data_IF_775600164740
#
_entry.id   IF_775600164740
#
_cell.length_a   1.000
_cell.length_b   1.000
_cell.length_c   1.000
_cell.angle_alpha   90.00
_cell.angle_beta   90.00
_cell.angle_gamma   90.00
#
_symmetry.space_group_name_H-M   'P 1'
#
loop_
_entity.id
_entity.type
_entity.pdbx_description
1 polymer ?
#
# COMPACT_ATOMS: atom_id res chain seq x y z
N UNK A 1 -9.00 15.24 -68.94
CA UNK A 1 -8.18 15.42 -68.04
C UNK A 1 -8.37 14.18 -67.14
N UNK A 2 -7.38 13.47 -67.04
CA UNK A 2 -7.21 11.87 -66.50
C UNK A 2 -7.91 11.28 -64.97
N UNK A 3 -8.51 10.49 -65.56
CA UNK A 3 -8.71 9.78 -64.84
C UNK A 3 -7.75 8.65 -64.30
N UNK A 4 -7.68 9.04 -62.99
CA UNK A 4 -6.95 7.99 -62.25
C UNK A 4 -7.88 6.44 -61.80
N UNK A 5 -7.46 5.24 -62.40
CA UNK A 5 -7.85 4.74 -62.33
C UNK A 5 -8.24 3.70 -60.77
N UNK A 6 -9.20 3.38 -60.41
CA UNK A 6 -9.69 2.93 -58.79
C UNK A 6 -8.66 2.00 -58.96
N UNK A 7 -8.00 1.11 -59.74
CA UNK A 7 -6.92 0.22 -59.96
C UNK A 7 -5.26 0.63 -59.10
N UNK A 8 -5.14 1.72 -59.49
CA UNK A 8 -3.74 2.73 -59.19
C UNK A 8 -3.48 2.82 -57.77
N UNK A 9 -5.15 3.35 -57.05
CA UNK A 9 -5.08 3.99 -55.79
C UNK A 9 -5.07 2.35 -54.73
N UNK A 10 -5.44 1.45 -55.39
CA UNK A 10 -5.56 0.07 -54.45
C UNK A 10 -3.60 -0.49 -54.32
N UNK A 11 -3.40 -0.53 -55.62
CA UNK A 11 -1.83 -0.47 -55.84
C UNK A 11 -0.82 -0.11 -55.07
N UNK A 12 -1.05 1.49 -54.88
CA UNK A 12 -0.41 1.79 -53.98
C UNK A 12 -0.87 1.86 -52.02
N UNK A 13 -2.07 1.31 -51.98
CA UNK A 13 -2.42 0.87 -50.54
C UNK A 13 -1.86 -0.47 -50.47
N UNK A 14 -1.67 -1.50 -50.96
CA UNK A 14 -1.05 -2.52 -50.95
C UNK A 14 0.46 -2.42 -51.47
N UNK A 15 0.89 -1.64 -51.50
CA UNK A 15 2.51 -1.34 -51.76
C UNK A 15 2.66 -0.55 -50.08
N UNK A 16 1.87 0.12 -49.69
CA UNK A 16 2.03 1.37 -48.62
C UNK A 16 2.05 0.25 -47.43
N UNK A 17 1.49 -0.62 -47.32
CA UNK A 17 1.08 -2.19 -46.49
C UNK A 17 2.29 -3.20 -46.76
N UNK A 18 2.77 -3.33 -47.35
CA UNK A 18 3.60 -4.21 -47.98
C UNK A 18 4.53 -3.59 -48.00
N UNK A 19 5.23 -1.96 -47.71
CA UNK A 19 6.17 -1.76 -47.11
C UNK A 19 6.35 -1.48 -45.84
N UNK A 20 4.88 -1.33 -44.68
CA UNK A 20 5.03 -0.95 -43.94
C UNK A 20 5.13 -2.28 -42.88
N UNK A 21 4.58 -3.27 -43.53
CA UNK A 21 4.85 -4.81 -42.94
C UNK A 21 6.54 -5.54 -43.19
N UNK A 22 7.16 -5.15 -44.36
CA UNK A 22 8.62 -4.68 -44.39
C UNK A 22 9.45 -4.38 -43.78
N UNK A 23 9.34 -3.17 -43.66
CA UNK A 23 9.64 -2.32 -42.22
C UNK A 23 9.72 -3.16 -40.62
N UNK A 24 8.45 -3.09 -40.60
CA UNK A 24 8.08 -3.95 -38.90
C UNK A 24 9.03 -5.14 -38.95
N UNK A 25 8.94 -5.97 -40.18
CA UNK A 25 9.36 -7.24 -40.16
C UNK A 25 10.96 -7.39 -40.23
N UNK A 26 11.54 -6.17 -40.76
CA UNK A 26 13.35 -5.44 -41.22
C UNK A 26 13.75 -5.37 -39.73
N UNK A 27 12.54 -4.53 -39.05
CA UNK A 27 12.77 -3.43 -37.70
C UNK A 27 12.69 -4.86 -36.29
N UNK A 28 11.79 -5.63 -36.58
CA UNK A 28 12.03 -7.01 -35.76
C UNK A 28 13.12 -7.84 -36.04
N UNK A 29 13.35 -8.38 -37.19
CA UNK A 29 14.63 -9.26 -37.70
C UNK A 29 15.70 -8.31 -37.45
N UNK A 30 15.94 -7.40 -37.20
CA UNK A 30 17.38 -6.32 -36.96
C UNK A 30 17.38 -6.38 -34.99
N UNK A 31 16.63 -6.19 -35.09
CA UNK A 31 16.54 -6.36 -33.29
C UNK A 31 16.81 -7.83 -33.05
N UNK A 32 16.20 -8.73 -34.21
CA UNK A 32 16.47 -10.05 -33.49
C UNK A 32 18.54 -10.31 -33.98
N UNK A 33 18.50 -9.87 -34.85
CA UNK A 33 19.98 -10.27 -35.39
C UNK A 33 20.99 -9.18 -34.63
N UNK A 34 20.84 -8.07 -34.09
CA UNK A 34 21.47 -7.25 -32.93
C UNK A 34 21.14 -7.83 -31.36
N UNK A 35 19.82 -8.94 -31.27
CA UNK A 35 19.96 -9.21 -29.78
C UNK A 35 20.66 -10.94 -30.14
N UNK A 36 20.99 -11.43 -31.71
CA UNK A 36 21.76 -11.95 -31.77
C UNK A 36 23.28 -12.02 -31.96
N UNK A 37 24.00 -10.92 -32.50
CA UNK A 37 24.92 -10.63 -32.25
C UNK A 37 25.25 -10.20 -30.73
N UNK A 38 24.84 -9.44 -30.30
CA UNK A 38 24.92 -9.22 -28.67
C UNK A 38 24.70 -10.73 -27.66
N UNK A 39 24.00 -11.53 -27.93
CA UNK A 39 24.06 -12.68 -27.70
C UNK A 39 25.50 -13.72 -27.89
N UNK A 40 25.91 -13.37 -28.77
CA UNK A 40 27.08 -14.12 -29.98
C UNK A 40 28.52 -13.60 -29.52
N UNK A 41 28.71 -11.98 -29.28
CA UNK A 41 29.02 -11.20 -28.07
C UNK A 41 28.90 -11.52 -27.16
N UNK A 42 28.03 -11.50 -26.37
CA UNK A 42 27.90 -12.31 -25.13
C UNK A 42 28.63 -13.86 -25.02
N UNK A 43 28.02 -14.63 -25.39
CA UNK A 43 28.81 -15.92 -26.05
C UNK A 43 30.24 -16.24 -26.20
N UNK A 44 30.44 -15.50 -26.43
CA UNK A 44 31.69 -14.88 -26.88
C UNK A 44 32.79 -14.68 -25.39
N UNK A 45 32.09 -13.85 -24.85
CA UNK A 45 32.58 -13.02 -23.30
C UNK A 45 32.56 -14.46 -22.54
N UNK A 46 31.32 -14.98 -22.92
CA UNK A 46 31.24 -16.08 -21.64
C UNK A 46 31.92 -17.35 -21.75
N UNK A 47 33.03 -17.55 -23.18
CA UNK A 47 33.47 -18.08 -23.60
C UNK A 47 34.51 -18.47 -23.44
N UNK A 48 35.13 -16.65 -23.13
CA UNK A 48 36.75 -16.67 -22.83
C UNK A 48 36.67 -16.23 -21.29
N UNK A 49 35.14 -16.57 -20.54
CA UNK A 49 35.17 -16.87 -18.95
C UNK A 49 35.25 -18.48 -18.80
N UNK A 50 34.85 -19.19 -19.78
CA UNK A 50 34.15 -20.47 -19.51
C UNK A 50 35.58 -21.67 -19.91
N UNK A 51 36.60 -20.98 -20.90
CA UNK A 51 37.59 -21.83 -21.84
C UNK A 51 38.99 -21.93 -20.99
N UNK A 52 39.19 -21.48 -19.98
CA UNK A 52 40.52 -21.26 -19.00
C UNK A 52 40.79 -20.55 -17.85
N UNK A 53 39.97 -19.49 -17.70
CA UNK A 53 39.75 -18.60 -16.41
C UNK A 53 38.16 -18.43 -16.61
N UNK A 54 37.96 -19.33 -15.03
CA UNK A 54 36.66 -19.45 -14.51
C UNK A 54 36.43 -17.87 -13.56
N UNK A 55 35.23 -17.79 -13.52
CA UNK A 55 34.84 -16.59 -12.40
C UNK A 55 36.06 -16.66 -10.91
N UNK A 56 37.49 -16.91 -10.77
CA UNK A 56 38.12 -17.29 -10.27
C UNK A 56 38.25 -15.87 -9.23
N UNK A 57 38.19 -14.48 -9.32
CA UNK A 57 37.80 -13.56 -8.41
C UNK A 57 36.85 -13.32 -7.64
N UNK A 58 35.57 -14.03 -7.25
CA UNK A 58 35.58 -14.82 -6.36
C UNK A 58 35.77 -16.07 -5.42
N UNK A 59 36.89 -16.27 -4.95
CA UNK A 59 37.70 -17.00 -4.46
C UNK A 59 36.72 -17.49 -3.41
N UNK A 60 36.65 -16.20 -2.24
CA UNK A 60 35.80 -16.70 -1.26
C UNK A 60 34.48 -17.20 -1.36
N UNK A 61 33.98 -16.90 -2.30
CA UNK A 61 32.37 -17.17 -2.86
C UNK A 61 32.56 -18.23 -3.31
N UNK A 62 33.15 -19.01 -3.81
CA UNK A 62 33.07 -20.11 -4.76
C UNK A 62 32.83 -21.31 -3.72
N UNK A 63 33.50 -21.08 -2.51
CA UNK A 63 33.25 -22.29 -1.55
C UNK A 63 31.28 -22.27 -1.39
N UNK A 64 31.00 -21.58 -1.41
CA UNK A 64 28.95 -21.34 -0.64
C UNK A 64 28.45 -21.18 -2.38
N UNK A 65 29.29 -20.50 -3.26
CA UNK A 65 28.12 -20.18 -4.22
C UNK A 65 28.44 -20.85 -5.66
N UNK A 66 27.22 -20.84 -6.63
CA UNK A 66 27.17 -21.51 -7.88
C UNK A 66 26.73 -20.43 -8.90
N UNK A 67 27.40 -20.31 -9.81
CA UNK A 67 27.43 -19.23 -11.05
C UNK A 67 26.40 -19.83 -12.07
N UNK A 68 25.24 -19.68 -12.01
CA UNK A 68 24.66 -20.05 -13.39
C UNK A 68 24.51 -18.88 -14.26
N UNK A 69 24.50 -19.61 -15.73
CA UNK A 69 24.59 -19.05 -17.12
C UNK A 69 23.69 -18.02 -17.35
N UNK A 70 23.22 -17.20 -18.21
CA UNK A 70 22.51 -15.73 -18.21
C UNK A 70 20.89 -16.58 -18.44
N UNK A 71 20.18 -16.04 -17.60
CA UNK A 71 18.95 -16.26 -17.56
C UNK A 71 18.24 -15.06 -18.33
N UNK A 72 17.68 -15.28 -19.70
CA UNK A 72 16.83 -14.42 -20.13
C UNK A 72 15.41 -14.64 -19.16
N UNK A 73 15.47 -12.68 -18.95
CA UNK A 73 14.17 -12.54 -18.60
C UNK A 73 13.34 -12.35 -19.14
N UNK A 74 11.93 -11.94 -18.55
CA UNK A 74 10.65 -12.17 -18.65
C UNK A 74 10.62 -10.62 -19.35
N UNK A 75 11.37 -9.74 -19.96
CA UNK A 75 11.65 -8.72 -20.41
C UNK A 75 12.62 -9.02 -21.38
N UNK A 76 11.93 -8.63 -22.69
CA UNK A 76 13.29 -8.90 -23.49
C UNK A 76 14.58 -7.74 -23.50
N UNK A 77 15.85 -8.01 -23.61
CA UNK A 77 16.95 -7.05 -23.40
C UNK A 77 17.48 -6.91 -22.79
N UNK A 78 17.30 -7.25 -20.83
CA UNK A 78 18.46 -7.59 -20.22
C UNK A 78 18.72 -8.73 -19.70
N UNK A 79 20.09 -9.33 -20.07
CA UNK A 79 20.51 -10.32 -19.68
C UNK A 79 21.50 -9.91 -18.06
N UNK A 80 21.18 -11.33 -16.96
CA UNK A 80 21.90 -10.91 -15.69
C UNK A 80 22.61 -12.49 -15.50
N UNK A 81 23.77 -12.45 -14.82
CA UNK A 81 24.49 -13.55 -14.19
C UNK A 81 23.99 -13.48 -12.90
N UNK A 82 23.36 -14.61 -12.89
CA UNK A 82 23.04 -15.50 -11.11
C UNK A 82 23.49 -16.23 -10.76
N UNK A 83 23.85 -16.06 -9.34
CA UNK A 83 24.64 -16.28 -8.33
C UNK A 83 23.64 -16.67 -7.28
N UNK A 84 23.78 -18.03 -6.81
CA UNK A 84 23.22 -18.91 -5.98
C UNK A 84 24.06 -19.55 -4.90
N UNK A 85 24.18 -18.92 -3.72
CA UNK A 85 24.82 -18.90 -2.34
C UNK A 85 23.78 -20.11 -1.35
N UNK A 86 24.18 -21.10 -1.01
CA UNK A 86 24.04 -21.61 0.27
C UNK A 86 25.04 -21.62 0.86
N UNK A 87 24.99 -21.01 2.16
CA UNK A 87 25.81 -20.51 3.60
C UNK A 87 25.45 -21.71 4.99
N UNK A 88 26.40 -22.29 5.12
CA UNK A 88 26.17 -22.99 6.56
C UNK A 88 27.63 -23.11 7.68
N UNK A 89 27.44 -23.04 8.59
CA UNK A 89 28.44 -22.51 9.29
C UNK A 89 29.60 -22.07 8.81
N UNK A 90 29.46 -20.77 8.66
CA UNK A 90 30.69 -20.03 7.80
C UNK A 90 29.54 -18.18 7.76
N UNK A 91 31.04 -17.32 7.36
CA UNK A 91 30.41 -16.05 7.15
C UNK A 91 30.42 -15.68 5.35
N UNK A 92 29.43 -15.43 4.73
CA UNK A 92 29.61 -14.75 3.68
C UNK A 92 29.81 -13.11 3.73
N UNK A 93 30.91 -12.84 3.05
CA UNK A 93 30.99 -11.53 3.07
C UNK A 93 30.67 -10.36 1.72
N UNK A 94 29.96 -9.65 2.01
CA UNK A 94 29.15 -8.66 0.96
C UNK A 94 29.72 -7.85 0.30
N UNK A 95 30.53 -7.00 0.83
CA UNK A 95 31.81 -6.11 0.63
C UNK A 95 33.03 -7.19 -0.40
N UNK A 96 33.18 -8.61 -0.17
CA UNK A 96 34.09 -9.09 -1.46
C UNK A 96 33.48 -9.30 -3.02
N UNK A 97 32.17 -9.30 -3.05
CA UNK A 97 31.28 -9.22 -4.21
C UNK A 97 31.15 -7.72 -4.72
N UNK A 98 30.91 -6.72 -3.46
CA UNK A 98 30.94 -5.52 -3.98
C UNK A 98 32.78 -4.86 -4.58
N UNK A 99 33.62 -5.51 -4.26
CA UNK A 99 34.81 -5.35 -4.38
C UNK A 99 35.22 -6.43 -6.05
N UNK A 100 34.48 -7.27 -6.26
CA UNK A 100 34.58 -8.07 -7.60
C UNK A 100 33.88 -7.20 -8.32
N UNK A 101 32.49 -6.97 -8.17
CA UNK A 101 31.87 -5.55 -9.14
C UNK A 101 32.39 -4.33 -9.66
N UNK A 102 33.10 -4.09 -8.90
CA UNK A 102 33.54 -2.87 -9.19
C UNK A 102 34.93 -2.64 -10.17
N UNK A 103 35.45 -3.98 -10.26
CA UNK A 103 36.94 -4.07 -11.51
C UNK A 103 35.98 -4.29 -12.72
N UNK A 104 34.67 -4.87 -12.57
CA UNK A 104 34.52 -5.66 -14.15
C UNK A 104 34.21 -4.34 -14.57
N UNK A 105 34.20 -3.82 -16.22
CA UNK A 105 34.55 -3.06 -17.05
C UNK A 105 32.81 -3.44 -17.51
N UNK A 106 33.02 -4.39 -18.08
CA UNK A 106 31.89 -4.74 -18.91
C UNK A 106 30.40 -3.96 -18.43
N UNK A 107 29.72 -4.09 -19.29
CA UNK A 107 27.99 -4.29 -18.93
C UNK A 107 27.13 -5.10 -18.72
N UNK A 108 27.59 -5.88 -17.51
CA UNK A 108 26.95 -7.01 -17.09
C UNK A 108 26.01 -7.24 -15.85
N UNK A 109 25.14 -7.74 -16.02
CA UNK A 109 24.13 -7.34 -14.86
C UNK A 109 24.16 -8.80 -13.61
N UNK A 110 24.15 -8.50 -12.26
CA UNK A 110 24.13 -9.90 -11.45
C UNK A 110 23.00 -9.56 -10.97
N UNK A 111 22.51 -11.01 -10.11
CA UNK A 111 21.76 -11.46 -9.89
C UNK A 111 22.10 -12.30 -8.41
N UNK A 112 21.66 -11.64 -7.08
CA UNK A 112 22.27 -13.03 -6.05
C UNK A 112 21.18 -13.09 -5.06
N UNK A 113 21.22 -14.30 -5.31
CA UNK A 113 20.60 -15.12 -4.08
C UNK A 113 21.16 -15.54 -2.56
N UNK A 114 21.22 -15.32 -1.56
CA UNK A 114 21.88 -16.23 -0.55
C UNK A 114 20.71 -16.78 0.23
N UNK A 115 20.65 -17.94 0.60
CA UNK A 115 19.89 -18.41 1.21
C UNK A 115 21.53 -19.08 3.02
N UNK A 116 20.97 -18.66 4.45
CA UNK A 116 21.82 -19.68 5.25
C UNK A 116 20.94 -20.71 5.72
N UNK A 117 21.68 -21.83 5.90
CA UNK A 117 21.11 -23.10 6.82
C UNK A 117 21.25 -22.54 8.12
N UNK A 118 21.55 -23.82 9.14
CA UNK A 118 22.16 -23.86 10.46
C UNK A 118 23.82 -22.65 10.77
N UNK A 119 23.56 -21.98 11.39
CA UNK A 119 24.73 -21.03 11.85
C UNK A 119 25.29 -20.07 10.85
N UNK A 120 24.50 -20.35 9.37
CA UNK A 120 25.24 -19.38 8.16
C UNK A 120 24.60 -18.05 8.96
N UNK A 121 25.61 -16.99 8.13
CA UNK A 121 25.17 -15.83 8.47
C UNK A 121 26.03 -14.62 6.99
N UNK A 122 25.81 -13.58 7.58
CA UNK A 122 26.39 -12.97 5.69
C UNK A 122 26.84 -11.28 6.61
N UNK A 123 28.03 -11.15 5.91
CA UNK A 123 28.57 -9.49 6.74
C UNK A 123 28.19 -8.71 5.33
N UNK A 124 26.58 -7.85 5.76
CA UNK A 124 26.23 -7.26 5.16
C UNK A 124 25.69 -5.80 5.51
N UNK A 125 26.65 -4.91 4.89
CA UNK A 125 26.37 -3.32 5.28
C UNK A 125 24.70 -2.57 4.59
N UNK A 126 23.84 -2.47 4.99
CA UNK A 126 22.77 -1.62 4.66
C UNK A 126 23.16 -0.78 3.84
N UNK A 127 22.62 -0.32 2.35
CA UNK A 127 21.48 -1.41 1.83
C UNK A 127 21.85 -1.93 0.51
N UNK A 128 23.27 -2.92 1.18
CA UNK A 128 23.77 -3.49 -0.05
C UNK A 128 24.34 -3.17 -1.29
N UNK A 129 24.29 -1.65 -1.24
CA UNK A 129 24.87 -1.35 -2.61
C UNK A 129 26.19 -2.44 -3.36
N UNK A 130 25.65 -2.27 -4.39
CA UNK A 130 27.31 -2.64 -5.28
C UNK A 130 26.98 -1.82 -6.89
N UNK A 131 28.43 -2.18 -7.48
CA UNK A 131 28.26 -2.08 -8.74
C UNK A 131 27.23 -2.95 -9.89
N UNK A 132 27.02 -2.73 -10.67
CA UNK A 132 26.10 -4.02 -11.31
C UNK A 132 25.86 -5.32 -10.86
N UNK A 133 25.09 -4.76 -9.57
CA UNK A 133 24.02 -5.54 -9.19
C UNK A 133 22.65 -5.38 -9.38
N UNK A 134 21.86 -6.09 -10.01
CA UNK A 134 20.62 -5.66 -10.26
C UNK A 134 19.24 -6.62 -9.17
N UNK A 135 19.78 -7.48 -8.71
CA UNK A 135 18.65 -8.23 -7.47
C UNK A 135 19.98 -8.63 -6.36
N UNK A 136 18.86 -8.61 -5.21
CA UNK A 136 19.71 -9.12 -4.47
C UNK A 136 18.68 -9.73 -3.61
N UNK A 137 18.72 -11.24 -3.39
CA UNK A 137 18.18 -12.02 -2.32
C UNK A 137 18.99 -12.76 -1.07
N UNK A 138 18.36 -12.27 0.50
CA UNK A 138 19.01 -12.85 1.13
C UNK A 138 17.78 -13.60 2.11
N UNK A 139 17.97 -14.82 2.51
CA UNK A 139 17.38 -15.30 3.19
C UNK A 139 17.63 -16.24 4.26
N UNK A 140 16.86 -16.50 5.83
CA UNK A 140 17.29 -17.27 6.89
C UNK A 140 18.46 -16.79 7.26
N UNK A 141 19.04 -16.06 6.95
CA UNK A 141 20.55 -15.53 7.77
C UNK A 141 20.32 -14.76 8.83
N UNK A 142 21.75 -14.86 9.50
CA UNK A 142 22.36 -13.68 10.50
C UNK A 142 23.18 -13.00 9.67
N UNK A 143 22.17 -11.32 9.61
CA UNK A 143 23.17 -10.22 9.22
C UNK A 143 24.07 -9.61 10.21
N UNK A 144 25.02 -9.68 9.91
CA UNK A 144 26.51 -8.83 10.47
C UNK A 144 26.58 -7.80 10.08
N UNK A 145 27.09 -6.65 10.92
CA UNK A 145 27.51 -5.16 10.23
C UNK A 145 26.48 -4.46 9.21
N UNK A 146 25.26 -4.78 9.80
CA UNK A 146 24.31 -4.63 8.88
C UNK A 146 24.49 -2.13 9.21
N UNK A 147 25.09 -1.90 10.12
CA UNK A 147 25.04 -0.87 10.07
C UNK A 147 26.62 0.31 9.94
N UNK A 148 27.61 -1.09 9.67
CA UNK A 148 28.72 -0.50 9.55
C UNK A 148 29.50 0.53 8.77
N UNK A 149 28.19 0.70 7.81
CA UNK A 149 28.15 1.98 6.49
C UNK A 149 27.50 3.08 6.70
N UNK A 150 26.65 3.13 8.01
CA UNK A 150 25.53 4.16 8.42
C UNK A 150 26.15 5.42 8.12
N UNK A 151 27.71 5.64 8.29
CA UNK A 151 28.08 7.17 8.57
C UNK A 151 29.48 7.28 7.67
N UNK A 152 29.13 6.12 6.48
CA UNK A 152 30.46 6.42 5.58
C UNK A 152 29.66 6.87 4.33
N UNK A 153 30.27 8.04 3.83
CA UNK A 153 30.29 8.83 2.70
C UNK A 153 30.63 7.90 1.29
N UNK A 154 31.37 7.03 1.22
CA UNK A 154 31.66 6.41 -0.18
C UNK A 154 30.34 5.30 -0.55
N UNK A 155 29.73 4.95 0.21
CA UNK A 155 28.43 3.98 -0.17
C UNK A 155 27.53 4.97 -1.07
N UNK A 156 27.66 6.18 -0.81
CA UNK A 156 26.96 7.22 -1.97
C UNK A 156 27.32 7.30 -3.68
N UNK A 157 28.60 7.42 -3.10
CA UNK A 157 29.08 6.85 -4.82
C UNK A 157 29.05 6.07 -5.47
N UNK A 158 28.53 5.02 -4.85
CA UNK A 158 28.11 3.79 -5.31
C UNK A 158 26.77 3.27 -5.94
N UNK A 159 26.93 3.65 -7.69
CA UNK A 159 25.59 3.52 -8.09
C UNK A 159 23.97 2.61 -7.65
N UNK A 160 23.62 3.16 -7.69
CA UNK A 160 21.78 2.48 -7.22
C UNK A 160 21.51 1.47 -8.13
N UNK A 161 22.04 0.85 -8.68
CA UNK A 161 21.14 0.08 -10.08
C UNK A 161 20.35 -0.96 -9.62
N UNK A 162 20.06 -1.45 -8.06
CA UNK A 162 19.01 -2.63 -7.55
C UNK A 162 17.65 -2.35 -7.79
N UNK A 163 16.96 -3.13 -8.71
CA UNK A 163 15.43 -2.94 -8.93
C UNK A 163 15.11 -4.31 -8.24
N UNK A 164 15.73 -5.17 -7.45
CA UNK A 164 14.47 -6.16 -6.62
C UNK A 164 15.30 -6.02 -5.73
N UNK A 165 15.31 -5.83 -4.18
CA UNK A 165 15.93 -6.38 -2.75
C UNK A 165 15.06 -6.95 -2.09
N UNK A 166 15.21 -8.32 -1.98
CA UNK A 166 14.73 -8.71 -0.80
C UNK A 166 14.85 -9.45 0.49
N UNK A 167 14.85 -9.24 1.51
CA UNK A 167 15.41 -9.76 2.85
C UNK A 167 14.66 -10.21 3.79
N UNK A 168 14.25 -11.74 3.99
CA UNK A 168 13.15 -11.99 4.32
C UNK A 168 13.74 -13.09 5.23
N UNK A 169 13.36 -13.69 6.56
CA UNK A 169 13.37 -14.32 7.34
C UNK A 169 14.57 -14.36 8.57
N UNK A 170 15.05 -13.31 8.32
CA UNK A 170 16.75 -13.09 8.96
C UNK A 170 16.58 -11.86 9.72
N UNK A 171 18.04 -12.30 10.77
CA UNK A 171 18.43 -11.70 12.16
C UNK A 171 19.28 -10.74 12.05
N UNK A 172 18.80 -9.19 12.39
CA UNK A 172 20.40 -8.70 12.07
C UNK A 172 20.66 -8.75 13.31
N UNK A 173 21.96 -8.78 13.40
CA UNK A 173 22.66 -9.39 14.73
C UNK A 173 23.44 -7.67 14.74
N UNK A 174 23.45 -7.15 16.37
CA UNK A 174 24.31 -5.56 16.27
C UNK A 174 24.80 -6.23 17.65
N UNK A 175 26.16 -5.94 17.60
CA UNK A 175 26.94 -5.62 19.25
C UNK A 175 26.43 -4.58 19.88
N UNK A 176 26.48 -4.35 21.36
CA UNK A 176 26.27 -3.45 22.02
C UNK A 176 27.31 -2.13 21.52
N UNK A 177 28.33 -2.10 20.91
CA UNK A 177 29.50 -1.56 20.77
C UNK A 177 28.87 -0.65 19.37
N UNK A 178 28.33 -1.57 18.13
CA UNK A 178 27.77 -0.98 17.00
C UNK A 178 26.58 -0.68 17.26
N UNK A 179 25.66 -0.70 18.14
CA UNK A 179 24.08 -0.24 18.35
C UNK A 179 24.22 1.51 19.29
N UNK A 180 25.65 1.16 20.21
CA UNK A 180 25.98 2.75 20.74
C UNK A 180 26.08 3.55 19.73
N UNK A 181 27.10 2.98 18.44
CA UNK A 181 27.45 4.32 17.67
C UNK A 181 26.64 4.80 16.63
N UNK A 182 25.64 3.47 16.25
CA UNK A 182 24.27 3.94 15.14
C UNK A 182 23.91 5.00 16.12
N UNK A 183 23.39 4.42 17.32
CA UNK A 183 22.93 5.59 18.35
C UNK A 183 23.44 7.07 18.07
N UNK A 184 24.54 7.42 18.58
CA UNK A 184 25.25 8.47 18.84
C UNK A 184 25.89 8.96 17.74
N UNK A 185 25.53 8.50 16.32
CA UNK A 185 25.49 8.96 14.70
C UNK A 185 25.29 10.31 15.09
N UNK A 186 25.80 11.66 14.66
CA UNK A 186 24.92 12.52 14.25
C UNK A 186 24.86 12.83 12.81
N UNK A 187 25.35 12.18 12.08
CA UNK A 187 24.85 12.21 10.69
C UNK A 187 24.95 11.05 10.11
N UNK A 188 23.67 10.13 9.28
CA UNK A 188 23.54 9.38 8.54
C UNK A 188 23.45 9.42 7.15
N UNK A 189 24.48 8.71 6.40
CA UNK A 189 24.69 9.04 4.82
C UNK A 189 23.29 8.68 3.97
N UNK A 190 23.11 9.48 2.75
CA UNK A 190 21.95 9.14 2.20
C UNK A 190 21.39 7.55 1.70
N UNK A 191 22.19 6.80 1.56
CA UNK A 191 21.93 5.41 1.01
C UNK A 191 21.43 4.51 2.21
N UNK A 192 21.80 5.21 3.33
CA UNK A 192 21.46 4.28 4.70
C UNK A 192 20.51 4.76 4.92
N UNK A 193 19.81 5.89 4.53
CA UNK A 193 18.76 6.58 5.27
C UNK A 193 17.38 6.73 3.83
N UNK A 194 17.78 6.23 3.13
CA UNK A 194 17.02 6.01 1.94
C UNK A 194 16.62 4.56 1.11
N UNK A 195 17.38 3.87 1.51
CA UNK A 195 17.83 2.83 1.04
C UNK A 195 18.50 2.43 -0.76
N UNK A 196 17.59 1.57 -1.09
CA UNK A 196 17.82 1.51 -2.70
C UNK A 196 16.94 2.08 -3.35
N UNK A 197 16.26 3.15 -3.89
CA UNK A 197 15.56 4.42 -4.19
C UNK A 197 15.24 3.95 -5.60
N UNK A 198 16.03 3.56 -6.28
CA UNK A 198 15.66 3.29 -7.58
C UNK A 198 15.55 1.90 -7.77
N UNK A 199 15.12 0.82 -6.74
CA UNK A 199 14.45 -0.47 -6.89
C UNK A 199 12.54 -0.25 -7.20
N UNK A 200 12.14 -1.55 -8.06
CA UNK A 200 11.13 -1.35 -8.67
C UNK A 200 10.36 -2.07 -7.50
N UNK A 201 10.80 -3.41 -6.62
CA UNK A 201 10.27 -4.08 -5.57
C UNK A 201 11.23 -4.29 -4.48
N UNK A 202 10.35 -3.95 -3.24
CA UNK A 202 11.49 -4.77 -1.91
C UNK A 202 10.38 -4.72 -0.82
N UNK A 203 11.51 -6.13 -0.97
CA UNK A 203 10.57 -7.47 0.20
C UNK A 203 10.82 -7.43 1.46
N UNK A 204 10.70 -6.94 2.67
CA UNK A 204 11.62 -6.93 4.03
C UNK A 204 10.82 -7.70 5.06
N UNK A 205 10.62 -8.74 5.24
CA UNK A 205 9.44 -10.03 5.36
C UNK A 205 10.09 -10.64 6.90
N UNK A 206 9.60 -10.87 7.90
CA UNK A 206 9.79 -11.73 9.14
C UNK A 206 11.38 -11.26 9.52
N UNK A 207 11.38 -10.12 9.71
CA UNK A 207 12.82 -9.21 10.06
C UNK A 207 12.89 -9.16 11.62
N UNK A 208 13.96 -9.59 12.58
CA UNK A 208 14.36 -9.39 13.21
C UNK A 208 15.49 -8.75 14.20
N UNK A 209 15.59 -8.51 15.04
CA UNK A 209 17.07 -7.32 15.29
C UNK A 209 17.62 -7.56 16.77
N UNK A 210 18.37 -8.23 16.82
CA UNK A 210 19.54 -9.38 17.79
C UNK A 210 20.42 -8.29 18.16
N UNK A 211 19.90 -7.36 19.50
CA UNK A 211 21.22 -6.93 20.17
C UNK A 211 22.27 -7.41 21.20
N UNK A 212 23.40 -7.88 20.82
CA UNK A 212 24.17 -8.73 21.83
C UNK A 212 24.41 -8.00 23.15
N UNK A 213 24.49 -8.71 24.40
CA UNK A 213 24.64 -8.00 25.90
C UNK A 213 23.29 -7.43 26.62
N UNK A 214 22.49 -7.58 25.64
CA UNK A 214 21.42 -6.25 26.23
C UNK A 214 19.92 -7.14 27.30
N UNK A 215 19.58 -6.75 28.10
CA UNK A 215 18.69 -7.67 28.41
C UNK A 215 17.10 -7.19 27.47
N UNK A 216 15.77 -7.90 27.58
CA UNK A 216 14.62 -7.92 26.66
C UNK A 216 14.37 -6.22 27.50
N UNK A 217 14.39 -5.97 28.34
CA UNK A 217 13.51 -4.68 29.03
C UNK A 217 14.15 -3.22 28.16
N UNK A 218 15.71 -3.57 28.17
CA UNK A 218 16.87 -2.52 27.70
C UNK A 218 16.43 -2.08 26.38
N UNK A 219 16.63 -3.59 25.62
CA UNK A 219 15.78 -2.86 23.93
C UNK A 219 14.85 -2.72 23.85
N UNK A 220 13.39 -2.89 24.26
CA UNK A 220 12.50 -1.92 24.00
C UNK A 220 12.70 -0.50 24.63
N UNK A 221 13.06 -0.21 25.48
CA UNK A 221 13.06 0.93 26.27
C UNK A 221 14.00 2.11 24.83
N UNK A 222 15.05 1.57 24.24
CA UNK A 222 16.04 1.66 23.82
C UNK A 222 15.98 2.50 22.04
N UNK A 223 14.85 1.20 21.60
CA UNK A 223 14.06 1.22 20.30
C UNK A 223 13.20 2.27 20.27
N UNK A 224 12.90 2.91 21.55
CA UNK A 224 11.71 3.93 21.83
C UNK A 224 12.19 4.87 21.65
N UNK A 225 14.13 5.24 22.16
CA UNK A 225 14.66 6.24 22.34
C UNK A 225 15.41 6.85 21.22
N UNK A 226 14.51 8.14 20.74
CA UNK A 226 14.86 8.36 19.19
C UNK A 226 16.08 8.80 18.72
N UNK A 227 16.46 8.24 18.02
CA UNK A 227 18.13 9.19 17.72
C UNK A 227 17.48 10.00 16.88
N UNK A 228 17.82 11.55 17.22
CA UNK A 228 17.49 13.21 16.71
C UNK A 228 18.42 12.84 15.42
N UNK A 229 18.36 11.91 14.31
CA UNK A 229 18.49 12.17 12.98
C UNK A 229 17.79 13.40 12.31
N UNK A 230 18.29 14.33 11.41
CA UNK A 230 17.78 15.03 10.56
C UNK A 230 17.36 14.30 9.58
N UNK A 231 15.82 13.69 9.55
CA UNK A 231 15.19 13.21 8.81
C UNK A 231 14.89 13.69 7.07
N UNK A 232 15.64 12.92 6.61
CA UNK A 232 15.63 13.22 4.85
C UNK A 232 14.52 12.53 4.23
N UNK A 233 13.67 13.13 2.98
CA UNK A 233 12.94 12.92 2.19
C UNK A 233 13.08 12.06 0.95
N UNK A 234 12.87 11.13 1.19
CA UNK A 234 13.54 10.30 -0.37
C UNK A 234 12.37 9.73 -1.22
N UNK A 235 12.96 9.84 -2.73
CA UNK A 235 11.59 9.65 -3.54
C UNK A 235 12.09 8.31 -4.16
N UNK A 236 11.29 7.36 -4.47
CA UNK A 236 11.53 6.19 -4.78
C UNK A 236 10.37 6.04 -6.21
N UNK A 237 11.02 6.67 -7.29
CA UNK A 237 10.57 7.07 -8.33
C UNK A 237 9.96 5.80 -9.17
N UNK A 238 10.35 4.50 -8.87
CA UNK A 238 10.35 3.41 -9.69
C UNK A 238 9.68 2.52 -8.95
N UNK A 239 9.30 2.59 -7.69
CA UNK A 239 9.01 1.56 -7.03
C UNK A 239 7.55 1.27 -6.72
N UNK A 240 7.14 0.01 -7.37
CA UNK A 240 5.54 -0.34 -7.26
C UNK A 240 5.28 -1.41 -6.31
N UNK A 241 6.30 -1.69 -5.57
CA UNK A 241 5.48 -3.20 -4.77
C UNK A 241 6.91 -3.20 -3.00
N UNK A 242 5.98 -2.71 -1.93
CA UNK A 242 7.20 -2.54 -1.18
C UNK A 242 6.13 -3.35 -0.14
N UNK A 243 7.27 -4.57 0.61
CA UNK A 243 6.92 -5.10 1.67
C UNK A 243 7.54 -5.27 2.98
N UNK A 244 6.76 -4.99 4.12
CA UNK A 244 7.63 -5.13 5.09
C UNK A 244 6.77 -5.66 6.17
N UNK A 245 7.08 -6.32 7.19
CA UNK A 245 6.66 -7.30 8.40
C UNK A 245 7.95 -7.10 8.89
N UNK A 246 7.85 -6.18 9.96
CA UNK A 246 9.40 -6.01 10.94
C UNK A 246 8.71 -6.10 12.24
N UNK A 247 9.15 -6.72 13.30
CA UNK A 247 8.85 -6.88 14.40
C UNK A 247 9.11 -5.58 15.27
N UNK A 248 9.75 -4.54 15.25
CA UNK A 248 10.20 -3.35 15.64
C UNK A 248 9.84 -2.12 14.76
N UNK A 249 8.35 -1.67 15.40
CA UNK A 249 7.80 -0.57 14.64
C UNK A 249 8.26 0.60 14.62
N UNK A 250 9.15 1.86 15.34
CA UNK A 250 9.24 2.82 15.54
C UNK A 250 9.88 3.29 13.95
N UNK A 251 11.06 2.54 13.80
CA UNK A 251 11.99 3.55 12.42
C UNK A 251 11.33 3.41 11.45
N UNK A 252 10.44 2.99 10.98
CA UNK A 252 9.49 2.35 9.77
C UNK A 252 8.54 3.22 9.61
N UNK A 253 7.70 3.43 10.76
CA UNK A 253 6.49 4.52 10.11
C UNK A 253 7.55 6.03 9.49
N UNK A 254 8.26 6.32 9.99
CA UNK A 254 9.11 7.32 9.43
C UNK A 254 9.34 7.30 8.00
N UNK A 255 9.68 6.39 7.92
CA UNK A 255 10.19 5.85 6.41
C UNK A 255 9.20 6.30 5.81
N UNK A 256 8.16 5.57 5.97
CA UNK A 256 6.96 6.43 5.08
C UNK A 256 6.33 7.40 5.02
N UNK A 257 6.08 7.75 5.93
CA UNK A 257 5.61 9.37 6.80
C UNK A 257 6.01 10.13 5.60
N UNK A 258 7.92 10.06 5.71
CA UNK A 258 8.95 11.51 4.87
C UNK A 258 8.90 10.85 3.54
N UNK A 259 8.63 9.71 2.91
CA UNK A 259 8.92 9.58 1.65
C UNK A 259 7.76 9.85 0.49
N UNK A 260 8.26 9.84 -0.71
CA UNK A 260 7.31 9.84 -1.88
C UNK A 260 7.22 8.60 -2.42
N UNK A 261 6.29 7.90 -3.04
CA UNK A 261 6.00 6.92 -3.41
C UNK A 261 5.01 6.97 -4.61
N UNK A 262 5.28 7.74 -5.94
CA UNK A 262 4.08 8.33 -6.91
C UNK A 262 4.07 7.13 -7.36
N UNK A 263 4.41 5.79 -7.66
CA UNK A 263 4.04 4.73 -8.72
C UNK A 263 3.99 3.69 -7.98
N UNK A 264 3.74 3.57 -6.40
CA UNK A 264 3.74 2.40 -5.77
C UNK A 264 2.20 2.10 -6.00
N UNK A 265 1.78 0.41 -6.06
CA UNK A 265 0.89 -0.32 -6.13
C UNK A 265 0.49 -1.07 -5.26
N UNK A 266 1.23 -1.73 -4.81
CA UNK A 266 1.33 -2.84 -3.52
C UNK A 266 1.97 -1.88 -2.43
N UNK A 267 1.30 -1.80 -1.25
CA UNK A 267 2.23 -1.88 -0.18
C UNK A 267 1.54 -2.97 1.29
N UNK A 268 2.99 -3.77 1.71
CA UNK A 268 2.46 -4.73 2.21
C UNK A 268 2.67 -4.85 3.59
N UNK A 269 1.98 -4.95 4.82
CA UNK A 269 2.57 -4.15 6.21
C UNK A 269 1.55 -4.57 7.04
N UNK A 270 1.61 -6.27 6.95
CA UNK A 270 1.04 -7.58 7.41
C UNK A 270 2.60 -8.04 8.59
N UNK A 271 1.30 -8.40 9.57
CA UNK A 271 2.00 -8.46 11.13
C UNK A 271 2.57 -7.55 11.20
N UNK A 272 3.22 -6.41 11.10
CA UNK A 272 4.00 -5.21 11.57
C UNK A 272 3.65 -4.75 13.13
N UNK A 273 2.69 -5.03 13.85
CA UNK A 273 2.50 -4.86 14.94
C UNK A 273 2.26 -3.41 15.13
N UNK A 274 1.23 -2.69 14.08
CA UNK A 274 0.67 -1.66 14.04
C UNK A 274 -0.33 -1.36 14.71
N UNK A 275 -0.35 -0.46 16.07
CA UNK A 275 -1.26 -0.24 16.58
C UNK A 275 -2.33 1.27 15.95
N UNK A 276 -1.65 2.21 14.95
CA UNK A 276 -2.35 3.04 14.02
C UNK A 276 -1.91 3.09 12.85
N UNK A 277 -2.60 3.25 11.77
CA UNK A 277 -2.51 4.11 10.74
C UNK A 277 -1.54 4.84 10.59
N UNK A 278 -0.21 5.29 9.98
CA UNK A 278 0.32 6.58 9.92
C UNK A 278 -0.27 7.04 9.03
N UNK A 279 -0.21 9.10 9.54
CA UNK A 279 -0.84 9.92 8.82
C UNK A 279 -1.00 10.03 7.55
N UNK A 280 0.82 9.67 6.92
CA UNK A 280 0.67 9.96 5.19
C UNK A 280 0.11 8.31 4.35
N UNK A 281 -0.46 7.42 5.19
CA UNK A 281 -1.14 6.04 4.88
C UNK A 281 -2.68 6.42 4.98
N UNK A 282 -3.05 7.56 5.71
CA UNK A 282 -4.62 7.62 6.32
C UNK A 282 -4.56 8.57 4.82
N UNK A 283 -4.05 9.34 4.09
CA UNK A 283 -4.32 9.84 2.73
C UNK A 283 -3.45 9.61 1.72
N UNK A 284 -3.32 8.11 1.85
CA UNK A 284 -2.43 7.24 0.97
C UNK A 284 -2.80 7.67 -0.90
N UNK A 285 -4.23 7.90 -1.05
CA UNK A 285 -4.62 8.40 -2.42
C UNK A 285 -4.23 9.64 -3.04
N UNK A 286 -3.60 10.37 -2.11
CA UNK A 286 -2.71 11.66 -2.60
C UNK A 286 -1.75 11.40 -2.84
N UNK A 287 -0.78 10.59 -2.01
CA UNK A 287 0.72 10.81 -2.38
C UNK A 287 0.91 9.69 -3.64
N UNK A 288 -0.18 8.53 -3.45
CA UNK A 288 -0.19 6.96 -4.19
C UNK A 288 -0.59 6.96 -5.53
N UNK A 289 -0.97 7.41 -6.19
CA UNK A 289 -2.23 7.36 -6.76
C UNK A 289 -2.45 5.75 -7.74
N UNK A 290 -1.73 5.56 -7.88
CA UNK A 290 -1.48 4.27 -8.37
C UNK A 290 -1.55 2.79 -7.46
N UNK A 291 -1.81 3.14 -6.14
CA UNK A 291 -1.85 2.17 -5.10
C UNK A 291 -3.16 1.35 -5.29
N UNK A 292 -3.07 0.11 -5.19
CA UNK A 292 -4.07 -1.21 -5.86
C UNK A 292 -4.20 -2.12 -4.59
N UNK A 293 -3.31 -2.36 -3.81
CA UNK A 293 -3.38 -3.38 -2.60
C UNK A 293 -2.57 -2.23 -1.29
N UNK A 294 -3.37 -2.73 -0.43
CA UNK A 294 -2.67 -2.21 1.03
C UNK A 294 -3.10 -3.37 1.80
N UNK A 295 -1.95 -3.81 2.25
CA UNK A 295 -1.79 -4.96 3.31
C UNK A 295 -1.85 -4.60 4.73
N UNK A 296 -3.16 -4.37 5.78
CA UNK A 296 -2.63 -3.80 7.11
C UNK A 296 -2.99 -5.37 8.24
N UNK A 297 -2.86 -6.57 7.41
CA UNK A 297 -3.23 -7.66 8.18
C UNK A 297 -2.85 -7.89 9.46
N UNK A 298 -3.35 -8.97 10.38
CA UNK A 298 -2.47 -9.13 11.71
C UNK A 298 -1.77 -8.03 12.20
N UNK A 299 -1.91 -6.91 12.22
CA UNK A 299 -2.17 -5.41 13.05
C UNK A 299 -2.75 -5.53 14.88
N UNK A 300 -2.21 -4.44 15.53
CA UNK A 300 -3.29 -4.10 16.71
C UNK A 300 -4.41 -3.03 16.36
N UNK A 301 -5.02 -2.86 15.23
CA UNK A 301 -5.08 -1.96 14.50
C UNK A 301 -6.76 -1.36 15.03
N UNK A 302 -7.20 -0.30 16.04
CA UNK A 302 -8.51 -0.85 16.54
C UNK A 302 -9.90 0.05 15.61
N UNK A 303 -8.95 1.41 15.21
CA UNK A 303 -10.13 2.41 14.34
C UNK A 303 -9.86 2.30 12.74
N UNK A 304 -10.72 1.48 11.99
CA UNK A 304 -10.69 2.15 10.62
C UNK A 304 -11.15 3.19 9.38
N UNK A 305 -11.39 4.15 11.14
CA UNK A 305 -11.76 5.46 10.61
C UNK A 305 -11.02 6.39 9.63
N UNK A 306 -10.18 6.36 9.83
CA UNK A 306 -8.67 7.13 9.18
C UNK A 306 -8.19 6.45 7.49
N UNK A 307 -8.31 5.40 7.46
CA UNK A 307 -7.79 4.54 6.60
C UNK A 307 -8.98 5.00 5.29
N UNK A 308 -10.25 4.83 5.47
CA UNK A 308 -11.42 4.82 4.66
C UNK A 308 -11.90 5.93 4.09
N UNK A 309 -11.98 7.00 5.16
CA UNK A 309 -12.51 8.17 4.92
C UNK A 309 -12.15 9.88 4.71
N UNK A 310 -10.87 9.28 4.08
CA UNK A 310 -10.08 10.51 3.80
C UNK A 310 -10.09 11.01 1.76
N UNK A 311 -10.62 9.90 1.40
CA UNK A 311 -10.47 10.13 0.02
C UNK A 311 -10.94 10.77 -0.78
N UNK A 312 -10.32 12.13 -0.59
CA UNK A 312 -10.74 13.49 -1.21
C UNK A 312 -10.57 13.56 -2.67
N UNK A 313 -10.30 12.56 -3.64
CA UNK A 313 -9.86 12.06 -4.87
C UNK A 313 -10.84 11.69 -5.67
N UNK A 314 -11.38 12.52 -6.22
CA UNK A 314 -12.29 12.74 -7.38
C UNK A 314 -11.75 12.20 -8.79
N UNK A 315 -10.70 11.94 -9.08
CA UNK A 315 -10.35 10.95 -10.57
C UNK A 315 -10.20 9.73 -11.01
N UNK A 316 -9.53 9.62 -12.09
CA UNK A 316 -9.58 8.08 -12.52
C UNK A 316 -8.64 6.97 -11.60
N UNK A 317 -8.77 6.93 -10.18
CA UNK A 317 -7.66 6.09 -9.28
C UNK A 317 -8.38 4.74 -9.65
N UNK A 318 -7.28 3.95 -9.83
CA UNK A 318 -7.80 2.41 -10.12
C UNK A 318 -8.85 1.94 -8.73
N UNK A 319 -9.07 0.71 -9.03
CA UNK A 319 -10.11 0.46 -7.74
C UNK A 319 -8.50 -0.10 -6.56
N UNK A 320 -9.09 0.36 -5.51
CA UNK A 320 -8.04 -0.51 -4.17
C UNK A 320 -8.60 -1.67 -3.71
N UNK A 321 -7.92 -2.02 -2.92
CA UNK A 321 -8.49 -3.19 -1.67
C UNK A 321 -7.34 -2.64 -0.67
N UNK A 322 -7.88 -3.21 0.26
CA UNK A 322 -7.48 -2.82 1.83
C UNK A 322 -7.47 -4.12 2.59
N UNK A 323 -6.74 -4.71 3.10
CA UNK A 323 -6.56 -5.95 3.74
C UNK A 323 -6.61 -5.42 5.53
N UNK A 324 -7.40 -5.69 6.29
CA UNK A 324 -7.57 -5.45 7.83
C UNK A 324 -8.24 -6.49 8.69
N UNK A 325 -7.97 -7.51 7.48
CA UNK A 325 -8.09 -8.96 8.78
C UNK A 325 -7.55 -9.47 9.98
N UNK A 326 -7.18 -9.07 10.87
CA UNK A 326 -7.31 -10.02 11.96
C UNK A 326 -6.18 -8.93 12.74
N UNK A 327 -7.36 -7.71 13.27
CA UNK A 327 -6.67 -6.87 13.52
C UNK A 327 -7.63 -6.71 14.96
N UNK A 328 -7.58 -5.30 15.89
CA UNK A 328 -8.20 -5.34 17.52
C UNK A 328 -9.67 -4.16 17.06
N UNK A 329 -10.13 -4.47 15.31
CA UNK A 329 -11.15 -3.68 15.15
C UNK A 329 -12.43 -4.52 16.27
N UNK A 330 -12.59 -3.64 17.04
CA UNK A 330 -14.11 -4.14 18.09
C UNK A 330 -15.49 -3.52 17.16
N UNK A 331 -15.77 -2.00 16.66
CA UNK A 331 -16.57 -1.39 16.42
C UNK A 331 -15.98 -0.89 15.07
N UNK A 332 -17.20 -0.07 14.44
CA UNK A 332 -17.01 0.50 13.33
C UNK A 332 -18.26 2.01 13.80
N UNK A 333 -17.59 2.91 13.41
CA UNK A 333 -18.66 3.84 14.13
C UNK A 333 -19.76 4.20 12.67
N UNK A 334 -20.80 4.90 13.02
CA UNK A 334 -21.63 5.51 12.32
C UNK A 334 -21.58 6.10 11.13
N UNK A 335 -20.45 7.25 11.59
CA UNK A 335 -20.06 8.21 10.78
C UNK A 335 -18.87 7.58 9.87
N UNK A 336 -18.23 6.79 10.14
CA UNK A 336 -17.34 6.08 8.96
C UNK A 336 -17.94 5.36 8.19
N UNK A 337 -18.87 4.84 8.23
CA UNK A 337 -19.35 3.72 7.41
C UNK A 337 -20.50 4.22 6.64
N UNK A 338 -21.15 5.26 6.85
CA UNK A 338 -22.44 5.68 5.75
C UNK A 338 -20.89 6.92 5.72
N UNK A 339 -20.41 7.63 5.54
CA UNK A 339 -19.35 8.34 4.44
C UNK A 339 -18.65 7.56 3.45
N UNK A 340 -18.23 6.29 4.02
CA UNK A 340 -17.44 5.53 3.25
C UNK A 340 -18.42 5.00 1.93
N UNK A 341 -19.84 4.32 2.44
CA UNK A 341 -20.73 3.52 1.39
C UNK A 341 -21.43 4.54 0.91
N UNK A 342 -21.94 5.79 1.07
CA UNK A 342 -22.72 6.73 0.75
C UNK A 342 -22.09 7.60 -0.48
N UNK A 343 -20.82 7.71 -0.90
CA UNK A 343 -20.74 8.17 -2.08
C UNK A 343 -19.08 8.14 -2.24
N UNK A 344 -18.29 8.27 -1.50
CA UNK A 344 -16.38 8.50 -1.54
C UNK A 344 -15.85 7.41 -2.04
N UNK A 345 -16.68 5.87 -1.40
CA UNK A 345 -15.50 4.73 -1.61
C UNK A 345 -15.58 3.69 -2.72
N UNK A 346 -16.32 4.26 -3.78
CA UNK A 346 -16.64 3.33 -5.35
C UNK A 346 -16.02 2.37 -5.51
N UNK A 347 -14.33 3.20 -5.44
CA UNK A 347 -13.31 2.29 -6.06
C UNK A 347 -11.92 1.65 -5.07
N UNK A 348 -13.02 1.58 -3.75
CA UNK A 348 -12.46 1.29 -2.56
C UNK A 348 -12.73 -0.19 -1.63
N UNK A 349 -12.20 -1.71 -2.05
CA UNK A 349 -12.92 -2.41 -1.04
C UNK A 349 -11.91 -2.52 0.00
N UNK A 350 -13.05 -2.81 1.15
CA UNK A 350 -12.00 -3.10 2.70
C UNK A 350 -12.28 -4.46 3.07
N UNK A 351 -11.51 -5.10 3.65
CA UNK A 351 -11.72 -6.27 4.62
C UNK A 351 -11.43 -6.37 5.86
N UNK A 352 -12.17 -6.47 6.91
CA UNK A 352 -12.70 -6.38 8.21
C UNK A 352 -12.58 -7.81 8.65
N UNK A 353 -12.65 -8.68 8.37
CA UNK A 353 -13.21 -10.08 8.58
C UNK A 353 -11.99 -10.63 9.80
N UNK A 354 -12.79 -11.95 10.64
CA UNK A 354 -11.77 -12.03 12.04
C UNK A 354 -10.93 -10.66 12.61
N UNK A 355 -12.27 -9.83 12.73
CA UNK A 355 -12.03 -9.14 13.98
C UNK A 355 -12.90 -9.49 15.07
N UNK A 356 -12.25 -8.65 16.68
CA UNK A 356 -13.12 -9.24 17.66
C UNK A 356 -14.44 -8.11 18.05
N UNK A 357 -15.10 -7.99 16.89
CA UNK A 357 -16.32 -7.23 16.55
C UNK A 357 -17.23 -7.32 18.52
N UNK A 358 -17.60 -6.70 19.10
CA UNK A 358 -18.39 -6.56 20.13
C UNK A 358 -19.72 -6.02 19.23
N UNK A 359 -20.41 -7.39 19.95
CA UNK A 359 -22.03 -7.04 19.52
C UNK A 359 -22.47 -6.37 20.85
N UNK A 360 -22.74 -5.30 20.85
CA UNK A 360 -23.69 -4.40 21.97
C UNK A 360 -24.65 -3.55 21.07
N UNK A 361 -25.08 -2.68 22.01
CA UNK A 361 -26.25 -1.80 21.20
C UNK A 361 -25.58 -1.08 19.59
N UNK A 362 -24.20 -1.42 20.01
CA UNK A 362 -23.62 -0.46 18.69
C UNK A 362 -23.45 -1.12 17.19
N UNK A 363 -24.39 -2.85 17.48
CA UNK A 363 -24.88 -3.64 16.15
C UNK A 363 -25.38 -3.09 15.82
N UNK A 364 -26.41 -1.71 15.89
CA UNK A 364 -27.92 -1.59 15.27
C UNK A 364 -26.90 -0.74 13.95
N UNK A 365 -25.72 -0.10 14.00
CA UNK A 365 -24.99 -0.03 12.49
C UNK A 365 -24.70 -0.89 11.92
N UNK A 366 -24.28 -2.19 11.79
CA UNK A 366 -24.49 -3.14 11.13
C UNK A 366 -25.65 -3.42 10.51
N UNK A 367 -26.74 -3.36 10.86
CA UNK A 367 -28.30 -3.29 10.78
C UNK A 367 -28.34 -2.29 9.89
N UNK A 368 -28.74 -1.04 9.76
CA UNK A 368 -28.47 0.26 8.87
C UNK A 368 -27.66 -0.07 7.58
N UNK A 369 -26.16 -0.63 7.77
CA UNK A 369 -25.51 -1.21 6.77
C UNK A 369 -26.12 -2.26 6.00
N UNK A 370 -26.52 -3.52 6.53
CA UNK A 370 -26.84 -4.78 5.59
C UNK A 370 -28.52 -3.87 4.87
N UNK A 371 -29.35 -2.98 5.39
CA UNK A 371 -30.45 -2.09 4.85
C UNK A 371 -29.83 -1.55 4.12
N UNK A 372 -29.14 -0.90 3.79
CA UNK A 372 -28.21 0.07 3.02
C UNK A 372 -27.96 -0.40 1.92
N UNK A 373 -27.01 -1.70 1.85
CA UNK A 373 -26.62 -2.30 0.94
C UNK A 373 -27.70 -2.98 0.23
N UNK A 374 -29.02 -3.94 0.67
CA UNK A 374 -29.78 -4.61 0.16
C UNK A 374 -30.34 -3.29 -0.55
N UNK A 375 -31.02 -2.09 -0.17
CA UNK A 375 -31.85 -1.45 -0.45
C UNK A 375 -30.78 -0.37 -2.07
N UNK A 376 -29.38 -0.51 -1.74
CA UNK A 376 -28.81 -0.39 -3.03
C UNK A 376 -29.03 -1.43 -3.94
N UNK A 377 -28.45 -2.51 -3.71
CA UNK A 377 -28.61 -3.38 -4.60
C UNK A 377 -30.31 -4.13 -5.28
N UNK A 378 -30.93 -3.57 -4.57
CA UNK A 378 -32.50 -3.84 -5.11
C UNK A 378 -32.67 -2.33 -6.03
N UNK A 379 -32.04 -1.20 -5.88
CA UNK A 379 -32.17 -0.51 -6.90
C UNK A 379 -31.42 0.07 -8.10
N UNK A 380 -30.33 -1.24 -7.65
CA UNK A 380 -29.18 -0.93 -9.21
C UNK A 380 -29.67 -2.48 -9.81
N UNK A 381 -30.79 -3.33 -9.59
CA UNK A 381 -31.35 -4.10 -10.19
C UNK A 381 -31.36 -3.47 -11.86
N UNK A 382 -31.61 -2.20 -11.67
CA UNK A 382 -32.39 -1.46 -13.10
C UNK A 382 -31.16 -1.16 -13.91
N UNK A 383 -29.48 -1.17 -13.18
CA UNK A 383 -28.80 -0.38 -14.04
C UNK A 383 -27.24 -1.16 -13.83
N UNK A 384 -26.98 -2.27 -14.88
CA UNK A 384 -25.97 -3.30 -14.84
C UNK A 384 -24.55 -3.18 -15.07
N UNK A 385 -24.53 -1.66 -14.41
CA UNK A 385 -23.09 -1.13 -14.64
C UNK A 385 -22.39 -1.44 -13.66
N UNK A 386 -21.68 -2.56 -13.17
CA UNK A 386 -20.63 -3.18 -11.82
C UNK A 386 -21.18 -3.30 -10.61
N UNK A 387 -21.06 -4.98 -10.64
CA UNK A 387 -21.84 -5.03 -9.13
C UNK A 387 -20.57 -4.83 -8.35
N UNK A 388 -20.92 -3.43 -7.61
CA UNK A 388 -19.70 -3.22 -6.51
C UNK A 388 -20.22 -3.19 -5.29
N UNK A 389 -21.25 -3.82 -5.10
CA UNK A 389 -21.82 -3.96 -3.86
C UNK A 389 -21.31 -5.81 -3.61
N UNK A 390 -21.48 -6.32 -4.19
CA UNK A 390 -21.05 -7.94 -4.25
C UNK A 390 -19.35 -7.93 -3.38
N UNK A 391 -18.84 -7.08 -3.58
CA UNK A 391 -17.32 -7.10 -3.25
C UNK A 391 -17.53 -6.90 -1.51
N UNK A 392 -18.76 -6.64 -0.87
CA UNK A 392 -18.85 -6.23 0.45
C UNK A 392 -19.81 -7.49 0.91
N UNK A 393 -20.52 -8.43 -0.28
CA UNK A 393 -20.94 -9.80 0.52
C UNK A 393 -20.64 -10.52 1.99
N UNK A 394 -19.17 -10.48 2.38
CA UNK A 394 -18.58 -10.89 3.27
C UNK A 394 -19.37 -10.13 4.80
N UNK A 395 -19.72 -8.86 4.67
CA UNK A 395 -19.93 -8.14 6.14
C UNK A 395 -21.16 -9.01 6.55
N UNK A 396 -22.53 -10.03 5.53
CA UNK A 396 -22.95 -10.40 5.80
C UNK A 396 -22.60 -11.51 6.63
N UNK A 397 -21.58 -12.31 7.07
CA UNK A 397 -21.12 -13.38 7.70
C UNK A 397 -19.71 -12.95 8.51
N UNK A 398 -19.49 -11.51 9.09
CA UNK A 398 -19.15 -11.29 10.12
C UNK A 398 -19.60 -11.89 11.31
N UNK A 399 -18.44 -12.35 12.11
CA UNK A 399 -19.24 -12.36 13.68
C UNK A 399 -18.69 -11.99 15.11
N UNK A 400 -19.64 -12.35 15.86
CA UNK A 400 -19.74 -11.28 17.08
C UNK A 400 -18.59 -12.19 18.02
N UNK A 401 -17.16 -11.62 18.83
CA UNK A 401 -16.09 -12.18 19.46
C UNK A 401 -17.25 -11.79 21.20
N UNK A 402 -17.51 -10.68 21.23
CA UNK A 402 -18.20 -10.29 22.50
C UNK A 402 -19.38 -9.98 22.67
N UNK A 403 -20.11 -9.72 23.49
CA UNK A 403 -20.06 -10.71 24.58
C UNK A 403 -20.08 -12.52 24.46
N UNK A 404 -19.67 -12.81 25.64
CA UNK A 404 -19.58 -14.54 25.19
C UNK A 404 -20.83 -15.19 24.99
N UNK A 405 -21.67 -14.55 25.22
CA UNK A 405 -23.33 -15.40 25.40
C UNK A 405 -23.58 -15.22 23.52
N UNK A 406 -22.85 -14.35 22.99
CA UNK A 406 -23.26 -13.71 21.45
C UNK A 406 -21.98 -14.80 20.63
N UNK A 407 -20.77 -15.34 21.40
CA UNK A 407 -19.83 -15.27 20.64
C UNK A 407 -20.09 -16.35 19.61
N UNK A 408 -19.03 -16.18 18.13
CA UNK A 408 -19.38 -16.88 17.39
C UNK A 408 -20.85 -16.99 16.54
N UNK A 409 -21.87 -15.88 16.86
CA UNK A 409 -23.26 -15.62 16.17
C UNK A 409 -23.00 -14.66 15.13
N UNK A 410 -23.60 -14.77 14.02
CA UNK A 410 -23.24 -14.09 13.06
C UNK A 410 -23.95 -12.66 13.18
N UNK A 411 -23.42 -11.56 12.88
CA UNK A 411 -24.01 -9.97 13.34
C UNK A 411 -25.33 -9.91 12.77
N UNK A 412 -25.43 -10.25 11.20
CA UNK A 412 -26.48 -9.95 10.32
C UNK A 412 -27.55 -10.78 11.02
N UNK A 413 -27.71 -11.76 11.66
CA UNK A 413 -28.42 -12.56 12.27
C UNK A 413 -29.20 -12.19 13.12
N UNK A 414 -28.96 -11.17 14.26
CA UNK A 414 -29.06 -10.74 15.64
C UNK A 414 -29.92 -9.78 15.31
N UNK A 415 -31.01 -10.30 16.43
CA UNK A 415 -32.28 -9.08 16.71
C UNK A 415 -31.97 -8.35 17.73
N UNK A 416 -32.25 -7.28 18.09
CA UNK A 416 -32.06 -6.10 18.87
C UNK A 416 -32.49 -6.53 20.07
N UNK A 417 -32.95 -7.30 20.36
CA UNK A 417 -33.71 -8.19 21.89
C UNK A 417 -32.07 -9.02 22.29
N UNK A 418 -32.00 -9.84 21.49
CA UNK A 418 -30.94 -11.10 21.65
C UNK A 418 -29.99 -10.45 22.32
N UNK A 419 -29.20 -8.87 21.68
CA UNK A 419 -28.03 -8.37 22.14
C UNK A 419 -28.41 -7.68 23.58
N UNK A 420 -29.65 -7.69 23.91
CA UNK A 420 -30.08 -7.18 25.27
C UNK A 420 -30.43 -5.33 24.83
N UNK A 421 -30.19 -5.15 24.17
CA UNK A 421 -30.70 -3.01 23.62
C UNK A 421 -32.32 -3.36 24.13
N UNK A 422 -32.67 -2.07 24.81
CA UNK A 422 -33.85 -2.07 25.06
C UNK A 422 -34.24 -0.91 23.93
N UNK A 423 -35.07 -0.92 23.00
CA UNK A 423 -35.96 -0.15 22.20
C UNK A 423 -35.52 1.05 23.43
N UNK A 424 -34.90 1.75 23.02
CA UNK A 424 -35.41 3.40 23.26
C UNK A 424 -36.72 3.53 22.74
N UNK A 425 -37.57 2.95 23.61
CA UNK A 425 -38.80 4.03 23.53
C UNK A 425 -38.04 5.39 23.27
N UNK A 426 -38.70 6.09 22.07
CA UNK A 426 -38.53 7.40 21.68
C UNK A 426 -40.11 7.84 22.07
N UNK A 427 -40.28 7.96 23.88
CA UNK A 427 -41.01 8.77 24.64
C UNK A 427 -41.44 10.13 23.54
N UNK A 428 -42.42 9.78 23.34
CA UNK A 428 -42.75 11.10 21.97
C UNK A 428 -42.75 12.99 22.46
N UNK A 429 -42.31 12.56 23.88
CA UNK A 429 -41.38 13.93 24.56
C UNK A 429 -40.31 14.29 24.35
N UNK A 430 -39.40 13.71 23.20
CA UNK A 430 -38.41 14.48 23.32
C UNK A 430 -38.52 15.04 21.85
N UNK A 431 -39.14 14.97 21.09
CA UNK A 431 -39.20 16.16 19.83
C UNK A 431 -39.64 17.18 20.59
N UNK A 432 -39.05 18.61 21.04
CA UNK A 432 -39.50 19.46 21.46
C UNK A 432 -41.13 19.93 20.37
N UNK A 433 -41.80 19.72 21.55
CA UNK A 433 -43.43 19.99 20.94
C UNK A 433 -43.54 21.14 20.56
N UNK A 434 -42.69 22.25 21.21
CA UNK A 434 -42.90 23.78 21.25
C UNK A 434 -42.89 23.94 19.41
N UNK A 435 -42.27 23.45 18.81
CA UNK A 435 -42.40 24.29 17.12
C UNK A 435 -43.66 23.31 16.30
N UNK A 436 -44.21 22.88 16.71
CA UNK A 436 -45.46 21.69 16.61
C UNK A 436 -46.51 22.29 17.21
N UNK A 437 -46.66 22.99 18.24
CA UNK A 437 -47.91 23.10 18.98
C UNK A 437 -47.32 25.05 18.63
N UNK A 438 -46.56 25.46 18.34
CA UNK A 438 -46.45 26.53 17.99
C UNK A 438 -47.31 27.30 16.51
N UNK A 439 -46.49 25.85 15.60
CA UNK A 439 -47.54 25.94 14.57
C UNK A 439 -48.70 25.66 14.09
N UNK A 440 -49.06 24.32 15.16
CA UNK A 440 -50.92 24.43 15.58
C UNK A 440 -51.26 25.48 15.79
N UNK A 441 -50.89 26.10 16.88
CA UNK A 441 -51.78 28.01 17.27
C UNK A 441 -51.59 28.82 16.50
N UNK A 442 -50.51 29.36 15.70
CA UNK A 442 -50.07 29.74 14.75
C UNK A 442 -51.31 29.84 13.10
N UNK A 443 -51.45 28.78 12.86
CA UNK A 443 -52.05 28.20 12.09
C UNK A 443 -53.94 28.73 13.00
N UNK A 444 -54.01 28.10 13.71
CA UNK A 444 -55.30 28.30 14.12
C UNK A 444 -55.37 29.69 14.59
N UNK A 445 -54.44 30.86 15.13
CA UNK A 445 -55.08 31.80 14.91
C UNK A 445 -55.05 32.50 13.48
N UNK A 446 -54.07 32.22 12.54
CA UNK A 446 -54.47 32.74 10.85
C UNK A 446 -55.95 32.53 10.82
N UNK A 447 -56.60 31.07 10.72
CA UNK A 447 -57.63 30.47 10.59
C UNK A 447 -58.57 31.48 11.09
N UNK A 448 -58.50 31.33 12.25
CA UNK A 448 -59.78 32.73 12.97
C UNK A 448 -59.48 33.86 12.48
N UNK A 449 -58.53 34.58 12.33
CA UNK A 449 -58.69 35.79 11.54
C UNK A 449 -58.65 35.87 9.99
N UNK A 450 -58.68 34.78 8.99
CA UNK A 450 -59.25 34.68 7.86
C UNK A 450 -60.68 34.48 8.27
N UNK A 451 -61.62 33.92 8.93
CA UNK A 451 -62.94 33.73 9.35
C UNK A 451 -63.34 34.89 9.85
N UNK A 452 -62.70 35.55 10.96
CA UNK A 452 -63.02 37.00 11.10
C UNK A 452 -62.94 38.10 9.58
N UNK A 453 -61.95 37.86 9.15
CA UNK A 453 -61.69 38.77 7.93
C UNK A 453 -63.08 38.49 6.64
N UNK A 454 -63.19 37.25 6.31
CA UNK A 454 -64.39 36.81 6.11
C UNK A 454 -66.07 37.79 6.44
N UNK A 455 -65.88 37.15 7.82
CA UNK A 455 -67.24 37.63 8.34
C UNK A 455 -67.43 38.73 8.34
N UNK A 456 -66.67 39.56 8.51
CA UNK A 456 -66.72 41.77 8.51
C UNK A 456 -66.07 41.97 7.48
N UNK A 457 -65.77 41.17 6.58
CA UNK A 457 -65.52 42.04 5.03
C UNK A 457 -66.20 43.03 4.62
N UNK A 458 -67.67 43.62 5.22
CA UNK A 458 -68.64 44.12 4.51
C UNK A 458 -68.29 45.60 5.58
N UNK A 459 -68.24 44.95 6.36
CA UNK A 459 -68.35 46.27 7.80
C UNK A 459 -66.22 46.64 8.03
N UNK A 460 -65.50 45.87 7.29
CA UNK A 460 -64.23 46.07 7.43
C UNK A 460 -64.04 47.23 6.19
N UNK A 461 -64.42 46.76 4.82
CA UNK A 461 -64.62 47.40 3.72
C UNK A 461 -65.03 48.81 4.23
N UNK A 462 -66.17 49.30 4.60
CA UNK A 462 -67.13 50.46 5.24
C UNK A 462 -66.27 51.16 6.14
N UNK A 463 -65.46 50.79 6.96
CA UNK A 463 -64.63 51.37 7.71
C UNK A 463 -63.30 51.90 7.10
N UNK A 464 -62.33 51.15 6.42
CA UNK A 464 -61.07 51.16 5.77
C UNK A 464 -62.04 52.68 4.71
N UNK A 465 -62.80 52.30 3.96
CA UNK A 465 -63.68 53.53 3.29
C UNK A 465 -63.59 54.91 4.03
N UNK A 466 -64.10 54.93 5.02
CA UNK A 466 -64.31 56.00 6.11
C UNK A 466 -62.92 56.81 6.53
N UNK A 467 -61.75 55.35 6.99
CA UNK A 467 -60.57 55.52 7.58
C UNK A 467 -59.58 56.66 6.36
N UNK A 468 -59.76 55.90 5.41
CA UNK A 468 -58.86 56.59 4.17
C UNK A 468 -60.09 58.09 3.15
N UNK A 469 -61.33 58.33 3.72
CA UNK A 469 -61.83 59.71 3.41
C UNK A 469 -61.79 60.48 4.62
N UNK A 470 -61.05 60.38 5.65
CA UNK A 470 -60.95 61.12 7.23
C UNK A 470 -59.62 61.58 7.07
N UNK A 471 -58.67 60.86 5.99
CA UNK A 471 -56.85 60.89 6.47
C UNK A 471 -56.32 61.41 4.83
N UNK A 472 -57.29 61.72 3.81
CA UNK A 472 -56.86 61.99 2.68
C UNK A 472 -57.58 63.75 2.53
#
# INVERSE_FOLDING_TARGET
MGFCSYQSFRFCVDLLLFLLFANHVTTENKNKIQSAKKLSQLSGYVTMVTDNNTFSILQPWQQFCKVNELQKQSKPGEYYIEIICNINNNVLNFLDFRRFTSRIKADMLFSVDITCGQNGSVFFPYPGRARLLHSLRISDCVLNGFTSEATSDDIDTIPDRMKYFTLVNSVIYMTQNDFQQFQGAKHLNQAFQCGNVNAVKIIENNISCWIGNMNKRSRLETFQARPNFRDRTCTYKYLRHLYKSFSMIQPFTRQIDKSMYPNIETLNFSAANMIETPKHLQEWRLGAKDLKYLDLSHNLIEDVFPIICHDKYKGDSPQGFVDLRYNNISSLTQYGIRTCLRGICHKLTVDIRNNPFMCDCGVKYFQDIFQYIDNQMASLYYDVRENNFSRYKYLYDLKCYNPPSLRGRIISKLSLSEIGCKPKLQTVTDVPSGPIIVVMLVSFFLCVCLFVGIRYREQIAVSCSKWFSSNC
#
